data_IF_697485841379
#
_entry.id   IF_697485841379
#
_cell.length_a   1.000
_cell.length_b   1.000
_cell.length_c   1.000
_cell.angle_alpha   90.00
_cell.angle_beta   90.00
_cell.angle_gamma   90.00
#
_symmetry.space_group_name_H-M   'P 1'
#
loop_
_entity.id
_entity.type
_entity.pdbx_description
1 polymer ?
#
# COMPACT_ATOMS: atom_id res chain seq x y z
N UNK A 1 15.03 -43.13 66.29
CA UNK A 1 15.07 -43.12 64.78
C UNK A 1 13.61 -43.58 64.16
N UNK A 2 13.15 -41.70 63.76
CA UNK A 2 11.81 -42.13 62.80
C UNK A 2 11.36 -40.81 62.05
N UNK A 3 12.20 -39.76 62.31
CA UNK A 3 12.66 -38.63 61.75
C UNK A 3 13.22 -38.38 60.55
N UNK A 4 12.36 -39.49 59.51
CA UNK A 4 12.98 -39.59 57.97
C UNK A 4 11.51 -39.68 57.19
N UNK A 5 10.12 -39.41 57.41
CA UNK A 5 9.22 -39.44 56.23
C UNK A 5 8.71 -38.16 56.24
N UNK A 6 9.41 -37.25 56.45
CA UNK A 6 8.65 -35.69 55.66
C UNK A 6 9.89 -35.30 55.05
N UNK A 7 10.26 -36.04 53.73
CA UNK A 7 10.95 -35.67 53.04
C UNK A 7 10.76 -36.59 51.49
N UNK A 8 9.56 -37.02 51.13
CA UNK A 8 9.30 -37.64 49.56
C UNK A 8 8.15 -38.28 49.01
N UNK A 9 7.20 -36.74 48.90
CA UNK A 9 6.02 -37.02 48.45
C UNK A 9 5.71 -35.36 48.33
N UNK A 10 6.37 -34.40 48.32
CA UNK A 10 5.93 -32.97 47.61
C UNK A 10 6.23 -32.45 46.49
N UNK A 11 6.00 -34.08 45.74
CA UNK A 11 6.73 -33.64 44.39
C UNK A 11 5.77 -34.20 43.50
N UNK A 12 4.65 -34.08 43.34
CA UNK A 12 3.48 -34.20 42.46
C UNK A 12 3.08 -33.31 42.28
N UNK A 13 3.47 -31.74 42.51
CA UNK A 13 3.45 -30.26 41.99
C UNK A 13 4.56 -30.32 40.93
N UNK A 14 4.42 -29.28 40.12
CA UNK A 14 5.41 -29.11 38.72
C UNK A 14 5.74 -30.13 38.11
N UNK A 15 4.69 -31.29 37.18
CA UNK A 15 5.33 -31.38 36.07
C UNK A 15 3.15 -31.08 35.57
N UNK A 16 2.81 -29.91 35.22
CA UNK A 16 2.12 -29.21 34.86
C UNK A 16 3.26 -29.40 33.32
N UNK A 17 3.60 -30.14 31.94
CA UNK A 17 4.03 -30.39 30.85
C UNK A 17 2.59 -29.00 30.65
N UNK A 18 2.75 -28.21 30.28
CA UNK A 18 2.14 -27.16 29.38
C UNK A 18 3.31 -27.69 28.03
N UNK A 19 2.50 -28.69 27.75
CA UNK A 19 2.51 -29.26 26.19
C UNK A 19 1.79 -27.88 25.26
N UNK A 20 2.66 -27.09 25.09
CA UNK A 20 2.45 -25.70 24.80
C UNK A 20 2.04 -25.90 23.23
N UNK A 21 0.52 -26.74 23.22
CA UNK A 21 -0.06 -26.48 21.75
C UNK A 21 -0.08 -24.81 21.78
N UNK A 22 1.36 -24.87 21.15
CA UNK A 22 1.37 -23.23 20.08
C UNK A 22 0.45 -22.90 19.13
N UNK A 23 -0.60 -22.26 19.52
CA UNK A 23 -1.47 -21.34 19.17
C UNK A 23 -1.04 -21.07 17.57
N UNK A 24 -1.78 -21.60 16.52
CA UNK A 24 -1.82 -21.36 15.44
C UNK A 24 -1.84 -19.68 15.15
N UNK A 25 -1.11 -18.58 14.59
CA UNK A 25 -1.17 -17.42 14.92
C UNK A 25 -2.60 -17.01 14.19
N UNK A 26 -3.91 -16.00 14.13
CA UNK A 26 -4.47 -16.08 13.78
C UNK A 26 -4.26 -14.35 12.77
N UNK A 27 -5.51 -14.27 12.00
CA UNK A 27 -5.20 -13.16 11.36
C UNK A 27 -5.82 -12.01 12.13
N UNK A 28 -5.19 -10.86 12.20
CA UNK A 28 -4.56 -9.49 12.99
C UNK A 28 -6.21 -9.53 12.80
N UNK A 29 -7.06 -8.29 13.90
CA UNK A 29 -7.89 -7.64 13.95
C UNK A 29 -7.86 -6.49 13.29
N UNK A 30 -9.07 -6.22 11.97
CA UNK A 30 -8.97 -4.97 11.03
C UNK A 30 -8.20 -5.56 10.06
N UNK A 31 -7.15 -6.44 9.76
CA UNK A 31 -6.42 -6.67 8.57
C UNK A 31 -7.01 -6.67 7.52
N UNK A 32 -6.85 -6.85 6.36
CA UNK A 32 -7.05 -6.68 5.18
C UNK A 32 -6.01 -7.11 4.22
N UNK A 33 -6.64 -8.33 3.06
CA UNK A 33 -5.55 -9.03 2.36
C UNK A 33 -4.84 -7.97 1.11
N UNK A 34 -3.64 -8.36 1.32
CA UNK A 34 -3.16 -7.45 -0.15
C UNK A 34 -2.99 -7.75 -1.27
N UNK A 35 -3.38 -8.75 -1.66
CA UNK A 35 -4.28 -9.55 -2.97
C UNK A 35 -5.45 -10.22 -2.59
N UNK A 36 -5.82 -10.02 -3.49
CA UNK A 36 -8.01 -10.71 -3.48
C UNK A 36 -7.16 -12.04 -3.53
N UNK A 37 -7.23 -13.01 -3.75
CA UNK A 37 -6.65 -14.53 -3.82
C UNK A 37 -5.12 -14.80 -2.90
N UNK A 38 -4.39 -14.05 -2.39
CA UNK A 38 -3.43 -14.84 -1.02
C UNK A 38 -4.49 -14.81 -0.12
N UNK A 39 -3.99 -15.84 0.90
CA UNK A 39 -4.77 -15.65 2.31
C UNK A 39 -3.66 -15.80 3.58
N UNK A 40 -2.32 -15.65 3.45
CA UNK A 40 -1.12 -14.92 4.26
C UNK A 40 -0.88 -13.92 4.10
N UNK A 41 -0.86 -13.18 2.89
CA UNK A 41 -0.32 -11.55 3.46
C UNK A 41 -1.69 -10.50 3.18
N UNK A 42 -1.31 -10.39 4.72
CA UNK A 42 -2.25 -8.97 5.05
C UNK A 42 -1.42 -7.54 5.56
N UNK A 43 -2.48 -6.70 5.45
CA UNK A 43 -2.42 -5.29 5.67
C UNK A 43 -2.85 -4.84 6.77
N UNK A 44 -2.12 -3.93 7.82
CA UNK A 44 -3.04 -2.79 8.83
C UNK A 44 -2.66 -1.78 8.92
N UNK A 45 -3.49 -0.85 9.39
CA UNK A 45 -3.19 0.26 9.52
C UNK A 45 -2.22 0.62 10.39
N UNK A 46 -2.69 -0.08 11.54
CA UNK A 46 -1.79 -0.06 13.07
C UNK A 46 -0.71 0.15 12.84
N UNK A 47 0.22 0.60 13.49
CA UNK A 47 2.05 0.97 13.65
C UNK A 47 2.30 -0.90 13.59
N UNK A 48 4.08 -0.93 13.67
CA UNK A 48 4.25 -2.26 13.41
C UNK A 48 4.31 -2.35 15.45
N UNK A 49 4.20 -1.63 16.07
CA UNK A 49 4.95 -2.09 17.42
C UNK A 49 3.15 -2.74 18.05
N UNK A 50 2.59 -2.06 17.52
CA UNK A 50 0.78 -2.51 18.30
C UNK A 50 0.98 -4.05 17.10
N UNK A 51 0.53 -4.15 16.35
CA UNK A 51 0.69 -5.37 15.39
C UNK A 51 1.96 -6.54 16.12
N UNK A 52 2.97 -6.34 16.48
CA UNK A 52 3.94 -6.71 17.12
C UNK A 52 3.80 -7.58 18.61
N UNK A 53 3.02 -6.74 19.17
CA UNK A 53 2.67 -6.62 20.73
C UNK A 53 1.56 -7.77 20.73
N UNK A 54 0.65 -7.98 19.56
CA UNK A 54 -0.63 -8.25 19.77
C UNK A 54 -0.13 -10.23 19.53
N UNK A 55 0.67 -10.06 18.25
CA UNK A 55 1.38 -11.77 18.33
C UNK A 55 1.91 -11.71 19.15
N UNK A 56 2.89 -11.52 20.00
CA UNK A 56 3.87 -11.69 21.07
C UNK A 56 2.53 -12.01 22.44
N UNK A 57 0.91 -11.64 22.58
CA UNK A 57 0.27 -11.73 23.54
C UNK A 57 -0.42 -12.59 23.05
N UNK A 58 -0.81 -13.13 22.14
CA UNK A 58 -1.78 -14.12 21.15
C UNK A 58 -1.21 -15.31 21.33
N UNK A 59 0.51 -15.71 20.87
CA UNK A 59 1.10 -17.19 20.73
C UNK A 59 1.78 -17.37 22.00
N UNK A 60 2.08 -16.01 22.25
CA UNK A 60 3.23 -16.33 23.41
C UNK A 60 4.94 -15.83 22.94
N UNK A 61 5.58 -15.83 23.58
CA UNK A 61 6.86 -15.28 23.20
C UNK A 61 7.44 -16.19 22.13
N UNK A 62 7.99 -15.43 20.90
CA UNK A 62 8.69 -16.04 20.21
C UNK A 62 10.05 -16.65 20.29
N UNK A 63 9.76 -18.16 19.97
CA UNK A 63 11.37 -18.91 20.04
C UNK A 63 12.65 -18.10 19.25
N UNK A 64 12.60 -17.43 18.16
CA UNK A 64 13.61 -16.46 17.86
C UNK A 64 12.75 -15.49 17.13
N UNK A 65 13.32 -14.04 17.57
CA UNK A 65 12.83 -13.18 16.83
C UNK A 65 14.37 -12.44 16.01
N UNK A 66 14.08 -12.73 14.57
CA UNK A 66 14.97 -12.18 13.72
C UNK A 66 14.24 -11.09 13.14
N UNK A 67 15.59 -10.07 12.86
CA UNK A 67 15.20 -8.70 12.55
C UNK A 67 16.34 -8.02 12.69
N UNK A 68 16.94 -6.80 12.00
CA UNK A 68 18.16 -5.86 12.69
C UNK A 68 16.87 -4.57 13.38
N UNK A 69 17.21 -4.75 14.16
CA UNK A 69 16.50 -3.54 15.43
C UNK A 69 17.20 -2.30 14.92
N UNK A 70 18.77 -2.16 14.35
CA UNK A 70 18.97 -1.08 14.09
C UNK A 70 18.13 -0.35 12.25
N UNK A 71 17.62 -1.22 11.82
CA UNK A 71 16.77 -1.05 10.55
C UNK A 71 14.68 -0.84 10.66
N UNK A 72 14.93 -0.66 12.07
CA UNK A 72 13.51 -0.17 12.53
C UNK A 72 12.25 -0.70 12.15
N UNK A 73 12.14 -1.75 11.24
CA UNK A 73 10.57 -2.07 10.36
C UNK A 73 10.56 -3.38 10.43
N UNK A 74 11.18 -4.34 10.87
CA UNK A 74 11.10 -5.75 10.41
C UNK A 74 11.39 -6.73 11.74
N UNK A 75 10.11 -7.82 12.20
CA UNK A 75 10.70 -8.89 12.23
C UNK A 75 10.30 -10.43 12.06
N UNK A 76 10.37 -11.17 12.40
CA UNK A 76 9.73 -13.14 12.13
C UNK A 76 9.88 -13.48 12.81
N UNK A 77 8.30 -13.57 13.80
CA UNK A 77 8.35 -14.35 15.10
C UNK A 77 8.22 -15.75 14.85
N UNK A 78 9.17 -16.25 14.91
CA UNK A 78 9.17 -18.03 14.41
C UNK A 78 8.50 -18.83 16.06
N UNK A 79 7.28 -19.41 15.95
CA UNK A 79 6.91 -20.15 16.74
C UNK A 79 6.73 -21.38 16.53
N UNK A 80 7.13 -22.26 15.82
CA UNK A 80 7.17 -23.83 15.61
C UNK A 80 8.31 -24.02 14.36
N UNK A 81 9.27 -24.70 14.51
CA UNK A 81 9.84 -25.52 13.08
C UNK A 81 8.88 -26.47 12.97
N UNK A 82 8.63 -26.64 11.53
CA UNK A 82 8.10 -27.75 10.77
C UNK A 82 8.08 -27.61 9.41
N UNK A 83 8.18 -28.98 9.14
CA UNK A 83 8.15 -29.42 7.66
C UNK A 83 6.89 -29.57 6.73
N UNK A 84 5.95 -29.01 5.91
CA UNK A 84 7.75 -28.21 4.65
C UNK A 84 7.74 -26.81 5.09
N UNK A 85 6.84 -25.91 6.09
CA UNK A 85 7.52 -24.17 6.08
C UNK A 85 7.04 -24.49 7.86
N UNK A 86 7.53 -23.31 8.80
CA UNK A 86 8.04 -23.15 9.68
C UNK A 86 6.90 -21.91 10.07
N UNK A 87 6.15 -22.34 11.05
CA UNK A 87 4.83 -21.95 11.80
C UNK A 87 5.56 -20.24 12.56
N UNK A 88 5.14 -19.19 11.63
CA UNK A 88 5.74 -17.80 11.98
C UNK A 88 4.84 -16.92 11.78
N UNK A 89 5.16 -15.84 12.23
CA UNK A 89 4.62 -14.53 11.92
C UNK A 89 5.93 -13.34 11.47
N UNK A 90 6.04 -12.92 10.22
CA UNK A 90 6.66 -11.22 9.97
C UNK A 90 5.81 -10.69 9.65
N UNK A 91 6.20 -9.03 10.68
CA UNK A 91 5.35 -8.46 10.72
C UNK A 91 6.64 -7.15 9.75
N UNK A 92 6.28 -6.66 9.12
CA UNK A 92 7.10 -5.09 8.64
C UNK A 92 6.40 -4.04 8.41
N UNK A 93 7.20 -2.88 8.49
CA UNK A 93 6.57 -1.39 8.09
C UNK A 93 7.40 -0.56 7.59
N UNK A 94 7.26 0.06 6.48
CA UNK A 94 8.22 1.01 5.96
C UNK A 94 8.60 0.81 5.06
N UNK A 95 9.03 -0.26 4.67
CA UNK A 95 9.20 -1.03 3.24
C UNK A 95 8.05 -1.10 2.04
N UNK A 96 7.32 -0.45 2.32
CA UNK A 96 6.21 -0.34 1.15
C UNK A 96 7.09 0.82 -0.12
N UNK A 97 6.77 0.42 -1.22
CA UNK A 97 7.24 1.33 -2.84
C UNK A 97 6.42 2.10 -3.16
N UNK A 98 5.64 3.23 -2.71
CA UNK A 98 4.74 3.46 -3.67
C UNK A 98 5.33 4.61 -5.11
N UNK A 99 5.43 4.38 -6.24
CA UNK A 99 6.10 5.16 -6.89
C UNK A 99 4.91 6.48 -7.35
N UNK A 100 4.21 6.38 -7.16
CA UNK A 100 2.69 6.95 -6.95
C UNK A 100 2.83 8.36 -6.62
N UNK A 101 3.43 8.44 -4.98
CA UNK A 101 3.83 9.29 -4.44
C UNK A 101 4.92 10.49 -5.09
N UNK A 102 5.76 10.07 -5.71
CA UNK A 102 7.06 10.35 -6.38
C UNK A 102 6.50 11.50 -8.22
N UNK A 103 5.95 10.79 -8.31
CA UNK A 103 4.43 11.46 -9.74
C UNK A 103 3.73 12.25 -9.06
N UNK A 104 2.94 12.35 -8.18
CA UNK A 104 2.31 13.78 -7.65
C UNK A 104 3.54 14.36 -7.00
N UNK A 105 4.43 14.34 -6.09
CA UNK A 105 5.24 15.46 -6.08
C UNK A 105 6.20 15.85 -7.31
N UNK A 106 6.46 15.21 -8.33
CA UNK A 106 6.95 15.78 -9.02
C UNK A 106 5.87 16.65 -10.23
N UNK A 107 4.72 16.52 -10.03
CA UNK A 107 3.88 17.16 -10.61
C UNK A 107 3.71 18.47 -9.70
N UNK A 108 3.90 18.36 -8.78
CA UNK A 108 3.34 19.65 -7.16
C UNK A 108 4.96 20.70 -7.89
N UNK A 109 5.92 20.12 -7.89
CA UNK A 109 7.55 20.73 -8.05
C UNK A 109 6.99 21.55 -9.54
N UNK A 110 6.63 20.76 -10.69
CA UNK A 110 6.22 21.68 -11.45
C UNK A 110 5.47 22.85 -12.14
N UNK A 111 4.17 23.07 -10.45
CA UNK A 111 3.48 24.37 -10.39
C UNK A 111 4.44 25.16 -9.44
N UNK A 112 5.41 24.71 -8.48
CA UNK A 112 6.00 25.51 -7.96
C UNK A 112 7.11 26.41 -8.93
N UNK A 113 7.54 25.82 -9.98
CA UNK A 113 8.20 26.14 -10.71
C UNK A 113 7.82 26.90 -11.71
N UNK A 114 6.32 26.93 -12.21
CA UNK A 114 5.59 27.69 -13.01
C UNK A 114 4.95 29.53 -11.92
N UNK A 115 5.62 29.04 -10.58
CA UNK A 115 4.83 30.37 -9.54
C UNK A 115 3.50 30.65 -9.12
N UNK A 116 2.66 29.10 -9.43
CA UNK A 116 1.43 28.81 -8.95
C UNK A 116 1.25 28.43 -7.38
N UNK A 117 2.61 27.69 -6.92
CA UNK A 117 2.81 27.33 -5.37
C UNK A 117 4.14 28.08 -5.18
N UNK A 118 4.01 28.25 -3.82
CA UNK A 118 5.81 28.67 -3.08
C UNK A 118 6.40 27.15 -2.69
N UNK A 119 7.54 27.10 -2.59
CA UNK A 119 8.87 26.73 -2.24
C UNK A 119 8.17 26.13 -0.70
N UNK A 120 7.81 27.30 -0.61
CA UNK A 120 7.23 26.72 1.67
C UNK A 120 6.12 25.68 1.39
N UNK A 121 4.82 26.13 0.53
CA UNK A 121 3.92 25.30 0.45
C UNK A 121 4.18 23.69 0.02
N UNK A 122 5.53 23.46 -0.92
CA UNK A 122 5.76 22.45 -1.46
C UNK A 122 6.41 21.67 0.03
N UNK A 123 7.14 22.05 0.24
CA UNK A 123 7.78 21.82 1.92
C UNK A 123 6.94 21.49 2.64
N UNK A 124 5.98 21.89 2.89
CA UNK A 124 4.82 21.72 3.66
C UNK A 124 4.13 20.65 3.02
N UNK A 125 3.61 20.28 2.07
CA UNK A 125 2.77 19.15 1.36
C UNK A 125 3.73 18.16 1.23
N UNK A 126 4.77 17.77 1.19
CA UNK A 126 6.44 17.11 0.95
C UNK A 126 5.80 16.00 2.36
N UNK A 127 6.41 17.34 3.33
CA UNK A 127 6.36 16.58 4.83
C UNK A 127 5.45 15.92 5.11
N UNK A 128 4.51 16.62 5.13
CA UNK A 128 2.67 15.47 5.46
C UNK A 128 2.49 14.49 4.95
N UNK A 129 2.91 14.19 3.68
CA UNK A 129 2.34 12.67 2.69
C UNK A 129 3.98 11.96 2.96
N UNK A 130 5.37 12.43 2.79
CA UNK A 130 6.55 11.50 2.73
C UNK A 130 6.43 10.30 2.79
N UNK A 131 5.68 10.14 4.20
CA UNK A 131 5.32 8.94 4.76
C UNK A 131 4.68 7.61 4.16
N UNK A 132 3.91 8.30 2.62
CA UNK A 132 3.02 7.60 1.98
C UNK A 132 4.20 6.19 1.29
N UNK A 133 5.06 7.35 0.70
CA UNK A 133 6.01 6.23 -0.06
C UNK A 133 6.18 4.55 0.68
N UNK A 134 6.44 5.04 1.74
CA UNK A 134 6.90 3.46 2.74
C UNK A 134 5.44 2.73 2.80
N UNK A 135 4.65 3.08 2.61
CA UNK A 135 2.96 2.61 2.85
C UNK A 135 2.92 1.36 1.92
N UNK A 136 2.18 0.21 2.36
CA UNK A 136 1.63 -0.70 1.47
C UNK A 136 0.15 -0.37 1.17
N UNK A 137 -0.27 -1.04 -0.09
CA UNK A 137 -1.79 -0.55 -0.98
C UNK A 137 -2.00 -1.90 -1.05
N UNK A 138 -3.52 -2.16 -0.96
CA UNK A 138 -4.34 -3.40 -1.24
C UNK A 138 -4.18 -3.12 -3.04
N UNK A 139 -4.43 -4.78 -3.63
CA UNK A 139 -4.54 -4.82 -4.97
C UNK A 139 -5.67 -5.24 -4.96
N UNK A 140 -6.29 -4.84 -6.46
CA UNK A 140 -7.85 -4.53 -6.75
C UNK A 140 -7.49 -4.65 -8.04
N UNK A 141 -8.47 -5.79 -8.94
CA UNK A 141 -8.77 -5.51 -10.35
C UNK A 141 -8.88 -4.36 -10.82
N UNK A 142 -8.72 -3.74 -12.18
CA UNK A 142 -9.16 -2.43 -12.75
C UNK A 142 -10.25 -2.66 -14.04
N UNK A 143 -10.63 -2.05 -14.32
CA UNK A 143 -11.54 -2.14 -15.17
C UNK A 143 -11.22 -3.05 -16.90
N UNK A 144 -9.92 -3.07 -16.80
CA UNK A 144 -9.16 -4.37 -17.79
C UNK A 144 -9.10 -5.51 -16.92
N UNK A 145 -9.54 -6.12 -16.21
CA UNK A 145 -9.49 -6.95 -15.06
C UNK A 145 -7.80 -7.19 -14.89
N UNK A 146 -6.79 -6.20 -14.86
CA UNK A 146 -5.27 -6.35 -14.09
C UNK A 146 -5.30 -5.56 -13.03
N UNK A 147 -4.77 -6.45 -12.18
CA UNK A 147 -4.80 -6.57 -10.63
C UNK A 147 -3.36 -5.27 -10.37
N UNK A 148 -3.78 -3.97 -9.85
CA UNK A 148 -3.48 -3.12 -9.83
C UNK A 148 -3.32 -2.28 -8.37
N UNK A 149 -2.27 -1.62 -7.82
CA UNK A 149 -2.43 -1.43 -6.67
C UNK A 149 -3.56 -0.10 -6.00
N UNK A 150 -4.43 -0.06 -5.53
CA UNK A 150 -5.00 1.08 -4.86
C UNK A 150 -4.68 2.82 -4.70
N UNK A 151 -3.48 2.48 -4.96
CA UNK A 151 -2.59 4.05 -4.91
C UNK A 151 -3.23 4.60 -6.49
N UNK A 152 -2.53 3.34 -7.04
CA UNK A 152 -2.33 3.64 -8.44
C UNK A 152 -4.01 4.05 -9.38
N UNK A 153 -4.63 3.22 -8.85
CA UNK A 153 -6.26 3.54 -9.26
C UNK A 153 -6.53 5.09 -8.84
N UNK A 154 -6.13 4.93 -7.77
CA UNK A 154 -6.85 6.70 -7.34
C UNK A 154 -6.02 7.65 -8.18
N UNK A 155 -4.88 7.59 -8.28
CA UNK A 155 -4.37 8.40 -9.01
C UNK A 155 -4.31 8.68 -10.72
N UNK A 156 -4.84 7.56 -11.27
CA UNK A 156 -5.14 7.58 -12.61
C UNK A 156 -6.82 7.89 -12.35
N UNK A 157 -7.26 8.19 -11.38
CA UNK A 157 -8.94 8.88 -11.51
C UNK A 157 -8.51 10.52 -11.48
N UNK A 158 -7.60 10.88 -10.56
CA UNK A 158 -7.10 12.45 -10.94
C UNK A 158 -6.06 12.72 -11.90
N UNK A 159 -5.47 12.32 -12.48
CA UNK A 159 -4.87 12.20 -13.91
C UNK A 159 -6.03 12.05 -15.04
N UNK A 160 -6.60 11.07 -15.17
CA UNK A 160 -7.79 11.24 -16.19
C UNK A 160 -8.62 12.44 -15.98
N UNK A 161 -8.99 13.32 -14.82
CA UNK A 161 -9.29 14.42 -14.59
C UNK A 161 -8.67 15.38 -15.29
N UNK A 162 -7.82 15.05 -15.50
CA UNK A 162 -6.33 16.45 -15.61
C UNK A 162 -6.08 16.75 -17.33
N UNK A 163 -6.77 15.77 -18.41
CA UNK A 163 -6.46 15.23 -19.37
C UNK A 163 -5.30 14.69 -19.57
N UNK A 164 -4.26 14.87 -18.68
CA UNK A 164 -3.30 14.49 -18.77
C UNK A 164 -2.76 12.80 -19.22
N UNK A 165 -3.51 11.91 -19.25
CA UNK A 165 -3.87 10.51 -20.03
C UNK A 165 -3.80 10.80 -21.21
N UNK A 166 -4.47 11.77 -21.63
CA UNK A 166 -4.48 12.41 -23.35
C UNK A 166 -3.17 12.98 -23.58
N UNK A 167 -2.11 12.93 -23.22
CA UNK A 167 -0.88 13.80 -23.24
C UNK A 167 0.27 13.14 -23.17
N UNK A 168 0.57 11.27 -22.60
CA UNK A 168 1.09 11.04 -23.17
C UNK A 168 1.38 11.01 -24.69
N UNK A 169 2.81 10.99 -25.19
CA UNK A 169 2.74 10.64 -26.95
C UNK A 169 2.47 9.68 -27.60
N UNK A 170 2.05 8.65 -26.83
CA UNK A 170 1.90 7.04 -27.02
C UNK A 170 -0.11 6.98 -26.71
N UNK A 171 -0.34 7.16 -26.28
CA UNK A 171 -1.90 7.46 -26.32
C UNK A 171 -2.08 8.81 -27.26
N UNK A 172 -1.89 9.71 -27.65
CA UNK A 172 -2.29 10.57 -28.55
C UNK A 172 -1.73 9.85 -30.23
N UNK A 173 -0.53 9.26 -30.21
CA UNK A 173 -0.87 8.70 -31.54
C UNK A 173 -1.41 7.61 -31.81
N UNK A 174 -1.68 6.74 -30.79
CA UNK A 174 -2.87 5.85 -30.82
C UNK A 174 -4.30 6.19 -31.29
N UNK A 175 -4.34 7.61 -30.65
CA UNK A 175 -5.78 8.05 -30.50
C UNK A 175 -5.63 8.67 -32.16
N UNK A 176 -4.80 9.59 -32.57
CA UNK A 176 -4.82 10.21 -34.02
C UNK A 176 -4.63 8.70 -35.19
N UNK A 177 -4.21 8.02 -34.77
CA UNK A 177 -4.76 6.68 -35.51
C UNK A 177 -5.89 6.26 -35.54
N UNK A 178 -6.79 6.02 -34.29
CA UNK A 178 -7.98 5.77 -34.55
C UNK A 178 -9.04 6.42 -35.16
N UNK A 179 -8.44 8.21 -35.35
CA UNK A 179 -9.43 9.24 -35.85
C UNK A 179 -9.25 9.22 -37.62
N UNK A 180 -8.03 9.14 -37.93
CA UNK A 180 -7.51 8.54 -39.48
C UNK A 180 -7.78 7.08 -39.46
N UNK A 181 -8.07 6.24 -39.54
CA UNK A 181 -8.74 5.01 -39.65
C UNK A 181 -10.41 5.06 -39.39
N UNK A 182 -11.41 6.10 -39.00
CA UNK A 182 -12.42 6.47 -38.89
C UNK A 182 -12.86 7.37 -40.05
N UNK A 183 -12.31 8.81 -40.40
CA UNK A 183 -12.27 9.32 -41.14
C UNK A 183 -12.00 8.54 -42.47
N UNK A 184 -11.08 7.43 -42.63
CA UNK A 184 -10.46 6.33 -43.72
C UNK A 184 -12.22 5.72 -43.82
N UNK A 185 -12.48 5.11 -43.07
CA UNK A 185 -13.60 4.40 -43.13
C UNK A 185 -14.54 5.03 -43.40
N UNK A 186 -14.89 6.54 -44.32
CA UNK A 186 -16.08 7.19 -44.02
C UNK A 186 -17.03 7.55 -42.93
N UNK A 187 -16.76 7.14 -41.87
CA UNK A 187 -17.15 7.69 -40.90
C UNK A 187 -16.88 8.93 -39.55
N UNK A 188 -16.77 10.10 -40.60
CA UNK A 188 -16.22 11.04 -40.50
C UNK A 188 -16.58 11.85 -39.15
N UNK A 189 -18.21 11.59 -39.50
CA UNK A 189 -18.51 12.72 -37.63
C UNK A 189 -18.16 11.69 -36.81
N UNK A 190 -17.71 10.69 -36.10
CA UNK A 190 -17.25 10.15 -35.20
C UNK A 190 -16.00 10.28 -34.82
N UNK A 191 -14.92 10.75 -36.24
CA UNK A 191 -13.52 10.94 -35.97
C UNK A 191 -13.86 12.52 -35.63
N UNK A 192 -14.45 13.07 -36.24
CA UNK A 192 -14.53 14.68 -36.08
C UNK A 192 -14.91 14.64 -34.00
N UNK A 193 -15.99 13.84 -33.76
CA UNK A 193 -16.46 14.24 -32.71
C UNK A 193 -15.37 13.53 -31.38
N UNK A 194 -14.62 12.50 -31.85
CA UNK A 194 -13.13 12.13 -31.29
C UNK A 194 -12.13 12.41 -31.40
N UNK A 195 -12.05 13.95 -32.84
CA UNK A 195 -11.02 14.62 -32.35
C UNK A 195 -11.53 15.91 -31.04
N UNK A 196 -12.70 16.48 -31.48
CA UNK A 196 -13.07 17.62 -30.50
C UNK A 196 -13.20 16.97 -29.43
N UNK A 197 -13.65 15.99 -28.99
CA UNK A 197 -13.20 15.62 -27.54
C UNK A 197 -11.92 15.65 -27.00
N UNK A 198 -10.87 15.07 -28.41
CA UNK A 198 -9.22 15.22 -27.84
C UNK A 198 -9.23 16.49 -27.63
N UNK A 199 -9.42 17.75 -28.30
CA UNK A 199 -8.79 19.11 -28.61
C UNK A 199 -9.47 19.49 -26.95
N UNK A 200 -10.90 19.06 -26.96
CA UNK A 200 -11.74 19.84 -25.62
C UNK A 200 -10.74 18.91 -24.34
N UNK A 201 -10.36 18.04 -24.02
CA UNK A 201 -9.51 17.45 -23.15
C UNK A 201 -8.28 18.27 -22.64
N UNK A 202 -7.46 18.51 -24.24
CA UNK A 202 -6.52 19.02 -24.04
C UNK A 202 -6.36 20.43 -23.82
N UNK A 203 -7.06 21.37 -23.98
CA UNK A 203 -7.70 22.57 -23.67
C UNK A 203 -7.98 22.56 -21.84
N UNK A 204 -8.63 22.19 -21.55
CA UNK A 204 -9.06 21.71 -20.17
C UNK A 204 -8.32 21.18 -19.57
N UNK A 205 -7.25 20.23 -19.83
CA UNK A 205 -6.18 20.00 -19.32
C UNK A 205 -5.05 21.09 -19.29
N UNK A 206 -5.15 22.20 -20.04
CA UNK A 206 -4.33 23.35 -20.25
C UNK A 206 -4.66 24.27 -19.27
N UNK A 207 -6.03 24.24 -19.16
CA UNK A 207 -6.37 25.74 -18.38
C UNK A 207 -6.24 25.25 -16.44
N UNK A 208 -6.15 24.11 -16.20
CA UNK A 208 -6.42 23.05 -14.97
C UNK A 208 -4.85 23.17 -14.65
N UNK A 209 -4.00 22.84 -15.44
CA UNK A 209 -2.69 22.80 -15.53
C UNK A 209 -1.75 24.14 -15.05
N UNK A 210 -2.67 25.17 -14.64
CA UNK A 210 -1.73 26.60 -14.90
C UNK A 210 -2.38 27.25 -13.21
N UNK A 211 -2.96 26.44 -12.75
CA UNK A 211 -4.18 26.72 -11.67
C UNK A 211 -4.36 26.57 -9.92
N UNK A 212 -4.40 27.10 -9.02
CA UNK A 212 -4.87 26.83 -7.98
C UNK A 212 -5.45 25.55 -7.41
N UNK A 213 -6.58 25.32 -8.61
CA UNK A 213 -7.55 23.81 -8.25
C UNK A 213 -6.80 23.18 -9.08
N UNK A 214 -5.46 22.80 -9.53
CA UNK A 214 -5.17 21.67 -10.16
C UNK A 214 -4.20 20.82 -8.73
N UNK A 215 -3.36 22.17 -7.75
CA UNK A 215 -2.95 21.76 -6.49
C UNK A 215 -3.90 21.15 -5.80
N UNK A 216 -4.66 22.00 -5.08
CA UNK A 216 -6.08 21.64 -4.84
C UNK A 216 -6.02 19.95 -5.16
N UNK A 217 -6.18 19.79 -6.13
CA UNK A 217 -6.75 18.49 -6.88
C UNK A 217 -5.64 17.50 -6.82
N UNK A 218 -4.69 17.58 -6.74
CA UNK A 218 -3.36 16.57 -6.36
C UNK A 218 -3.18 16.46 -4.96
N UNK A 219 -3.45 17.75 -3.83
CA UNK A 219 -3.51 17.40 -2.78
C UNK A 219 -4.59 16.61 -2.24
N UNK A 220 -5.75 16.85 -2.64
CA UNK A 220 -6.75 16.10 -3.17
C UNK A 220 -6.60 14.56 -2.49
N UNK A 221 -6.04 13.96 -3.87
CA UNK A 221 -5.12 12.65 -4.30
C UNK A 221 -4.41 12.32 -3.27
N UNK A 222 -3.84 13.09 -2.64
CA UNK A 222 -2.58 12.68 -1.84
C UNK A 222 -3.26 12.34 -0.21
N UNK A 223 -4.56 12.84 0.17
CA UNK A 223 -5.31 12.59 1.07
C UNK A 223 -6.00 11.37 0.94
N UNK A 224 -6.62 11.59 -0.33
CA UNK A 224 -7.31 9.91 -0.72
C UNK A 224 -6.13 8.54 -0.81
N UNK A 225 -5.31 8.80 -0.93
CA UNK A 225 -4.13 8.10 -1.06
C UNK A 225 -3.55 7.87 0.37
N UNK A 226 -3.88 8.77 1.36
CA UNK A 226 -3.70 8.48 2.69
C UNK A 226 -4.45 7.55 3.42
N UNK A 227 -5.64 8.10 2.93
CA UNK A 227 -7.06 6.80 3.72
C UNK A 227 -6.76 6.04 3.09
N UNK A 228 -6.43 5.47 2.28
CA UNK A 228 -6.23 3.81 2.10
C UNK A 228 -4.87 3.34 1.92
N UNK A 229 -3.65 3.95 2.74
CA UNK A 229 -2.59 3.45 2.93
C UNK A 229 -2.30 2.44 4.62
N UNK A 230 -1.66 1.47 4.56
CA UNK A 230 -1.62 0.85 5.12
C UNK A 230 0.03 0.79 5.84
N UNK A 231 0.23 0.71 6.88
CA UNK A 231 1.56 1.45 7.09
C UNK A 231 2.32 -0.08 7.72
N UNK A 232 1.90 -1.15 7.92
CA UNK A 232 2.27 -2.25 8.09
C UNK A 232 1.75 -3.47 7.43
N UNK A 233 2.39 -4.32 6.87
CA UNK A 233 2.51 -5.65 6.14
C UNK A 233 2.48 -7.09 7.08
N UNK A 234 1.68 -8.13 7.50
CA UNK A 234 1.87 -8.74 8.31
C UNK A 234 2.00 -10.42 7.01
N UNK A 235 2.25 -11.61 7.20
CA UNK A 235 2.68 -12.50 6.61
C UNK A 235 2.45 -13.69 7.74
N UNK A 236 1.39 -14.43 7.79
CA UNK A 236 1.40 -15.65 8.46
C UNK A 236 2.25 -16.64 7.43
N UNK A 237 3.10 -17.13 7.98
CA UNK A 237 3.49 -18.67 7.64
C UNK A 237 2.71 -19.75 8.23
N UNK A 238 2.71 -20.72 7.61
CA UNK A 238 1.92 -22.11 8.54
C UNK A 238 2.67 -22.75 8.02
#
# INVERSE_FOLDING_TARGET
MQLRIIKLTVLFLAIVTTASSQKQPSTYPGSVFKYPNQKNTLLSMDSYEKVKSFYADEVGPPRTEEGNPSSGYFAFFLYQKSLPDDLGVSVSSGRGRSNVIGDIFSRLKGFEVQGIITNNQLIEIERKYRYLRNCYFVYIEDEKGVLTSEDRLIFRKYENTTGLGWSEPENQNEIMQQIEALMSAGRISEGMELAQKMKDDIEKGIELRSSNEAVKMWTNCLDEISAKAYRTMIIISM
#
